data_IF_715949515417
#
_entry.id   IF_715949515417
#
_cell.length_a   1.000
_cell.length_b   1.000
_cell.length_c   1.000
_cell.angle_alpha   90.00
_cell.angle_beta   90.00
_cell.angle_gamma   90.00
#
_symmetry.space_group_name_H-M   'P 1'
#
loop_
_entity.id
_entity.type
_entity.pdbx_description
1 polymer ?
#
# COMPACT_ATOMS: atom_id res chain seq x y z
N UNK A 1 -24.28 -18.98 34.14
CA UNK A 1 -24.92 -18.51 32.79
C UNK A 1 -24.92 -17.79 32.18
N UNK A 2 -24.49 -16.28 33.47
CA UNK A 2 -25.02 -15.26 32.50
C UNK A 2 -23.47 -14.66 32.04
N UNK A 3 -21.96 -15.16 32.25
CA UNK A 3 -20.89 -14.88 31.77
C UNK A 3 -20.56 -15.20 30.50
N UNK A 4 -20.87 -16.30 30.40
CA UNK A 4 -20.48 -16.91 28.93
C UNK A 4 -21.24 -16.02 27.84
N UNK A 5 -22.49 -15.17 28.06
CA UNK A 5 -23.16 -14.96 26.90
C UNK A 5 -22.41 -13.41 26.73
N UNK A 6 -21.55 -12.97 27.74
CA UNK A 6 -20.78 -11.50 27.43
C UNK A 6 -19.75 -11.25 26.73
N UNK A 7 -18.95 -12.77 27.25
CA UNK A 7 -17.57 -12.53 26.37
C UNK A 7 -17.60 -12.92 25.04
N UNK A 8 -18.87 -14.10 24.31
CA UNK A 8 -19.14 -14.03 23.02
C UNK A 8 -19.65 -12.91 22.04
N UNK A 9 -20.39 -11.74 23.31
CA UNK A 9 -20.66 -10.88 22.05
C UNK A 9 -19.22 -9.77 22.07
N UNK A 10 -18.21 -10.05 23.56
CA UNK A 10 -17.12 -9.12 23.16
C UNK A 10 -16.27 -9.67 22.02
N UNK A 11 -16.31 -10.86 21.56
CA UNK A 11 -15.44 -11.34 20.35
C UNK A 11 -16.05 -11.06 19.04
N UNK A 12 -17.99 -11.43 18.71
CA UNK A 12 -17.87 -10.83 18.09
C UNK A 12 -17.78 -9.02 17.87
N UNK A 13 -17.92 -8.37 18.25
CA UNK A 13 -17.78 -7.10 18.58
C UNK A 13 -16.36 -6.50 18.20
N UNK A 14 -15.51 -7.09 18.88
CA UNK A 14 -14.16 -7.06 17.97
C UNK A 14 -13.67 -7.41 16.62
N UNK A 15 -14.04 -8.64 16.07
CA UNK A 15 -14.23 -9.04 14.68
C UNK A 15 -15.03 -8.11 13.58
N UNK A 16 -16.08 -7.96 13.79
CA UNK A 16 -17.16 -6.58 13.17
C UNK A 16 -16.53 -5.25 13.27
N UNK A 17 -15.44 -4.61 14.66
CA UNK A 17 -15.05 -3.63 14.11
C UNK A 17 -14.09 -3.20 13.43
N UNK A 18 -13.08 -4.47 13.55
CA UNK A 18 -12.03 -4.79 12.27
C UNK A 18 -12.51 -4.62 11.03
N UNK A 19 -13.93 -5.51 10.38
CA UNK A 19 -14.16 -5.66 9.38
C UNK A 19 -15.09 -3.99 8.95
N UNK A 20 -15.64 -3.64 10.12
CA UNK A 20 -16.43 -2.40 9.41
C UNK A 20 -14.83 -1.01 9.30
N UNK A 21 -13.88 -1.20 9.78
CA UNK A 21 -12.62 -0.33 9.84
C UNK A 21 -12.14 -0.48 8.59
N UNK A 22 -11.97 -1.29 7.79
CA UNK A 22 -11.36 -1.53 6.62
C UNK A 22 -12.27 -1.26 5.44
N UNK A 23 -13.28 -1.59 5.93
CA UNK A 23 -14.66 -1.57 5.02
C UNK A 23 -15.17 0.18 4.55
N UNK A 24 -14.69 1.20 5.97
CA UNK A 24 -14.69 2.47 5.72
C UNK A 24 -13.70 3.27 5.15
N UNK A 25 -12.73 2.70 5.40
CA UNK A 25 -11.44 3.66 4.28
C UNK A 25 -11.64 3.61 3.18
N UNK A 26 -12.29 2.31 2.70
CA UNK A 26 -12.67 2.05 1.08
C UNK A 26 -13.42 2.63 0.80
N UNK A 27 -14.48 2.75 1.21
CA UNK A 27 -15.85 3.62 1.29
C UNK A 27 -15.21 5.22 0.86
N UNK A 28 -14.32 5.51 1.87
CA UNK A 28 -14.44 6.72 1.58
C UNK A 28 -12.98 7.18 1.02
N UNK A 29 -12.51 6.90 0.32
CA UNK A 29 -11.22 6.27 -0.83
C UNK A 29 -12.13 6.65 -2.22
N UNK A 30 -13.32 5.69 -1.94
CA UNK A 30 -14.18 5.66 -3.22
C UNK A 30 -14.67 6.95 -3.38
N UNK A 31 -15.74 7.62 -2.36
CA UNK A 31 -16.33 8.92 -2.35
C UNK A 31 -15.36 10.12 -2.98
N UNK A 32 -13.94 9.96 -2.47
CA UNK A 32 -13.00 11.05 -3.05
C UNK A 32 -12.80 10.44 -4.10
N UNK A 33 -12.62 9.58 -4.75
CA UNK A 33 -12.26 9.16 -6.08
C UNK A 33 -13.48 9.76 -7.34
N UNK A 34 -14.96 9.88 -6.37
CA UNK A 34 -15.89 9.93 -7.17
C UNK A 34 -15.79 11.52 -6.67
N UNK A 35 -15.84 12.27 -5.96
CA UNK A 35 -15.77 13.56 -6.21
C UNK A 35 -14.82 14.50 -6.97
N UNK A 36 -13.77 13.75 -6.59
CA UNK A 36 -12.69 14.27 -8.17
C UNK A 36 -12.90 14.18 -9.58
N UNK A 37 -13.40 13.27 -9.84
CA UNK A 37 -14.01 12.70 -10.86
C UNK A 37 -15.21 13.75 -11.44
N UNK A 38 -15.96 13.60 -10.55
CA UNK A 38 -17.39 14.65 -10.47
C UNK A 38 -16.95 16.15 -10.88
N UNK A 39 -16.21 16.99 -10.13
CA UNK A 39 -15.24 17.85 -10.39
C UNK A 39 -14.43 18.23 -12.13
N UNK A 40 -14.14 17.32 -12.15
CA UNK A 40 -13.70 17.24 -13.46
C UNK A 40 -14.31 17.27 -14.66
N UNK A 41 -15.33 16.85 -14.11
CA UNK A 41 -16.49 16.57 -14.97
C UNK A 41 -17.02 18.29 -15.32
N UNK A 42 -17.46 18.64 -14.48
CA UNK A 42 -17.90 19.99 -13.68
C UNK A 42 -17.02 20.66 -15.30
N UNK A 43 -15.84 20.81 -14.91
CA UNK A 43 -14.73 21.49 -15.61
C UNK A 43 -14.62 21.52 -16.85
N UNK A 44 -14.81 20.03 -17.43
CA UNK A 44 -15.09 19.69 -18.57
C UNK A 44 -15.86 20.52 -19.61
N UNK A 45 -17.24 20.67 -18.99
CA UNK A 45 -18.46 20.75 -19.25
C UNK A 45 -18.57 22.03 -19.55
N UNK A 46 -17.60 22.78 -18.35
CA UNK A 46 -17.58 24.27 -18.03
C UNK A 46 -16.47 25.03 -19.20
N UNK A 47 -15.40 24.43 -19.74
CA UNK A 47 -14.88 24.73 -20.52
C UNK A 47 -15.11 24.30 -22.30
N UNK A 48 -16.47 23.92 -22.11
CA UNK A 48 -16.45 22.89 -23.85
C UNK A 48 -15.70 21.80 -23.89
N UNK A 49 -15.28 21.34 -23.09
CA UNK A 49 -14.29 19.79 -23.52
C UNK A 49 -14.88 18.83 -22.78
N UNK A 50 -15.91 18.25 -23.87
CA UNK A 50 -17.28 17.58 -23.52
C UNK A 50 -16.09 15.98 -24.03
N UNK A 51 -14.57 16.38 -24.90
CA UNK A 51 -14.18 14.75 -25.10
C UNK A 51 -13.51 14.67 -23.53
N UNK A 52 -13.33 15.52 -22.89
CA UNK A 52 -12.74 15.20 -21.77
C UNK A 52 -13.99 14.72 -20.64
N UNK A 53 -15.02 15.77 -20.16
CA UNK A 53 -16.10 15.27 -19.74
C UNK A 53 -16.12 13.88 -19.85
N UNK A 54 -17.01 13.29 -20.90
CA UNK A 54 -17.16 12.18 -21.55
C UNK A 54 -16.36 10.80 -20.96
N UNK A 55 -15.10 11.22 -20.57
CA UNK A 55 -14.00 10.30 -20.37
C UNK A 55 -13.87 10.20 -18.76
N UNK A 56 -14.05 11.29 -18.37
CA UNK A 56 -13.81 11.37 -16.77
C UNK A 56 -15.44 10.34 -16.17
N UNK A 57 -16.74 10.77 -16.59
CA UNK A 57 -17.96 10.13 -16.77
C UNK A 57 -17.93 8.68 -16.55
N UNK A 58 -17.09 8.25 -17.82
CA UNK A 58 -16.94 6.79 -18.34
C UNK A 58 -16.37 6.24 -16.99
N UNK A 59 -14.94 6.87 -16.62
CA UNK A 59 -14.17 6.74 -15.95
C UNK A 59 -14.85 6.54 -14.24
N UNK A 60 -15.60 7.52 -13.53
CA UNK A 60 -16.46 7.24 -12.47
C UNK A 60 -17.56 6.24 -12.46
N UNK A 61 -18.25 6.08 -13.73
CA UNK A 61 -19.18 4.98 -13.70
C UNK A 61 -18.92 3.61 -13.67
N UNK A 62 -17.87 3.40 -14.44
CA UNK A 62 -17.17 2.07 -14.30
C UNK A 62 -16.15 1.80 -12.83
N UNK A 63 -15.75 2.90 -12.35
CA UNK A 63 -14.83 2.91 -10.95
C UNK A 63 -16.22 2.61 -9.96
N UNK A 64 -17.32 3.15 -10.29
CA UNK A 64 -18.40 2.91 -9.21
C UNK A 64 -18.91 1.64 -9.20
N UNK A 65 -19.18 0.97 -10.45
CA UNK A 65 -19.69 -0.21 -10.54
C UNK A 65 -19.34 -1.01 -9.91
N UNK A 66 -17.42 -1.44 -9.89
CA UNK A 66 -16.82 -2.32 -9.22
C UNK A 66 -17.36 -2.13 -8.11
N UNK A 67 -17.11 -1.15 -7.14
CA UNK A 67 -16.99 -0.89 -6.03
C UNK A 67 -18.58 -0.57 -5.58
N UNK A 68 -19.94 -0.48 -5.90
CA UNK A 68 -21.22 -0.54 -5.32
C UNK A 68 -21.67 -1.63 -4.82
N UNK A 69 -21.19 -3.35 -4.91
CA UNK A 69 -21.42 -3.99 -3.77
C UNK A 69 -20.85 -3.91 -2.42
N UNK A 70 -19.73 -3.71 -2.55
CA UNK A 70 -18.80 -3.02 -1.14
C UNK A 70 -19.42 -1.87 -0.52
N UNK A 71 -19.92 -1.07 -1.15
CA UNK A 71 -20.74 0.10 -0.91
C UNK A 71 -21.73 -0.40 0.31
N UNK A 72 -22.55 -1.14 -0.62
CA UNK A 72 -23.95 -1.31 0.02
C UNK A 72 -23.57 -2.25 1.36
N UNK A 73 -22.91 -3.22 1.31
CA UNK A 73 -22.49 -3.98 2.17
C UNK A 73 -21.98 -3.39 3.12
N UNK A 74 -20.92 -2.67 3.18
CA UNK A 74 -20.29 -1.32 4.37
C UNK A 74 -21.96 -0.12 4.59
N UNK A 75 -23.23 -0.49 3.74
CA UNK A 75 -24.45 0.13 5.15
C UNK A 75 -24.33 1.99 4.09
N UNK A 76 -23.98 1.66 2.77
CA UNK A 76 -24.33 3.30 2.02
C UNK A 76 -25.59 3.18 1.79
N UNK A 77 -26.84 3.87 2.34
CA UNK A 77 -28.08 3.27 1.73
C UNK A 77 -28.48 4.20 0.56
N UNK A 78 -27.30 4.99 -0.04
CA UNK A 78 -27.41 5.75 -1.43
C UNK A 78 -26.60 5.06 -2.34
N UNK A 79 -25.75 3.51 -2.23
CA UNK A 79 -25.05 3.35 -3.43
C UNK A 79 -25.70 3.26 -4.53
N UNK A 80 -27.15 2.60 -4.33
CA UNK A 80 -27.88 2.05 -5.72
C UNK A 80 -28.60 3.40 -6.27
N UNK A 81 -28.65 4.78 -5.74
CA UNK A 81 -29.02 5.72 -6.47
C UNK A 81 -27.79 6.01 -6.84
N UNK A 82 -26.51 6.59 -6.34
CA UNK A 82 -25.42 6.96 -6.57
C UNK A 82 -25.15 6.39 -8.63
N UNK A 83 -25.46 5.14 -7.98
CA UNK A 83 -24.64 4.69 -9.33
C UNK A 83 -25.54 4.53 -10.67
N UNK A 84 -26.80 4.68 -10.59
CA UNK A 84 -27.83 4.97 -11.22
C UNK A 84 -27.58 6.85 -11.77
N UNK A 85 -27.41 7.17 -10.92
CA UNK A 85 -27.13 8.58 -11.39
C UNK A 85 -25.79 9.29 -12.03
N UNK A 86 -25.11 8.60 -12.15
CA UNK A 86 -23.61 8.20 -12.46
C UNK A 86 -23.76 7.88 -13.90
N UNK A 87 -24.45 6.36 -14.26
CA UNK A 87 -24.95 6.11 -15.21
C UNK A 87 -25.70 7.34 -16.34
N UNK A 88 -26.95 7.66 -15.44
CA UNK A 88 -27.38 8.96 -16.04
C UNK A 88 -26.77 10.02 -17.13
N UNK A 89 -25.96 10.71 -15.57
CA UNK A 89 -24.93 11.88 -16.31
C UNK A 89 -23.90 11.41 -17.35
N UNK A 90 -23.16 9.81 -17.74
CA UNK A 90 -22.32 9.07 -18.84
C UNK A 90 -23.33 9.62 -19.81
N UNK A 91 -24.51 8.83 -19.65
CA UNK A 91 -25.41 8.89 -20.66
C UNK A 91 -25.77 10.09 -21.25
N UNK A 92 -26.13 11.28 -20.57
CA UNK A 92 -26.39 12.68 -21.19
C UNK A 92 -25.37 13.43 -21.62
N UNK A 93 -24.18 12.98 -21.24
CA UNK A 93 -22.73 13.84 -21.95
C UNK A 93 -22.61 12.70 -23.08
N UNK A 94 -22.21 11.89 -23.76
CA UNK A 94 -22.20 11.11 -24.42
C UNK A 94 -23.72 11.33 -25.34
N UNK A 95 -24.74 11.82 -25.10
CA UNK A 95 -25.73 12.13 -25.95
C UNK A 95 -25.44 13.72 -26.52
N UNK A 96 -25.13 14.64 -26.12
CA UNK A 96 -24.87 16.15 -25.52
C UNK A 96 -26.05 16.54 -25.48
N UNK A 97 -26.21 16.16 -24.31
CA UNK A 97 -27.61 16.63 -23.25
C UNK A 97 -26.87 17.20 -21.92
N UNK A 98 -26.40 18.89 -22.21
CA UNK A 98 -26.16 19.17 -21.08
C UNK A 98 -27.09 20.13 -19.86
N UNK A 99 -28.43 19.72 -20.45
CA UNK A 99 -29.16 20.53 -19.59
C UNK A 99 -29.70 20.72 -18.29
N UNK A 100 -29.28 19.40 -17.72
CA UNK A 100 -29.17 19.01 -16.35
C UNK A 100 -27.74 18.54 -15.55
N UNK A 101 -27.35 18.64 -16.34
CA UNK A 101 -26.00 17.62 -15.90
C UNK A 101 -25.20 18.32 -14.69
N UNK A 102 -25.11 19.93 -14.54
CA UNK A 102 -25.29 20.72 -13.13
C UNK A 102 -25.62 20.22 -12.24
N UNK A 103 -26.96 19.84 -11.95
CA UNK A 103 -27.87 19.60 -11.30
C UNK A 103 -27.67 18.28 -11.10
N UNK A 104 -27.11 17.13 -11.67
CA UNK A 104 -27.14 15.63 -11.41
C UNK A 104 -25.99 15.97 -10.25
N UNK A 105 -24.67 16.80 -11.15
CA UNK A 105 -23.45 16.78 -10.37
C UNK A 105 -23.91 17.15 -8.76
N UNK A 106 -24.48 18.14 -8.48
CA UNK A 106 -24.55 18.42 -7.53
C UNK A 106 -25.37 17.48 -6.54
N UNK A 107 -26.17 16.66 -7.01
CA UNK A 107 -27.07 15.93 -6.57
C UNK A 107 -25.99 14.41 -6.36
N UNK A 108 -24.99 14.18 -6.96
CA UNK A 108 -23.80 13.22 -6.82
C UNK A 108 -23.13 13.64 -5.74
N UNK A 109 -22.69 14.81 -5.27
CA UNK A 109 -22.43 15.71 -3.91
C UNK A 109 -22.80 15.54 -2.93
N UNK A 110 -24.18 15.73 -3.03
CA UNK A 110 -25.31 15.68 -1.48
C UNK A 110 -25.14 13.97 -1.24
N UNK A 111 -25.05 12.86 -2.18
CA UNK A 111 -24.95 11.45 -1.90
C UNK A 111 -23.85 11.46 -1.20
N UNK A 112 -22.54 12.07 -1.88
CA UNK A 112 -21.13 11.90 -1.43
C UNK A 112 -20.90 12.25 0.31
N UNK A 113 -22.12 13.34 0.69
CA UNK A 113 -21.89 13.65 2.32
C UNK A 113 -22.75 13.06 2.99
N UNK A 114 -23.59 11.83 2.70
CA UNK A 114 -23.85 10.24 3.23
C UNK A 114 -22.86 9.43 3.55
N UNK A 115 -21.81 9.69 2.90
CA UNK A 115 -20.57 8.46 2.86
C UNK A 115 -19.67 8.42 4.41
N UNK A 116 -19.80 7.64 4.87
CA UNK A 116 -18.91 7.60 6.49
C UNK A 116 -17.38 7.97 6.11
N UNK A 117 -17.00 8.68 7.03
CA UNK A 117 -15.25 9.23 7.00
C UNK A 117 -15.14 7.56 7.97
N UNK A 118 -13.80 7.78 7.23
CA UNK A 118 -12.75 6.40 7.67
C UNK A 118 -11.97 7.15 9.17
N UNK A 119 -11.82 6.59 10.38
CA UNK A 119 -10.84 7.02 11.84
C UNK A 119 -9.50 7.18 11.03
N UNK A 120 -9.51 5.56 10.22
CA UNK A 120 -8.07 5.31 9.16
C UNK A 120 -7.36 6.06 8.47
N UNK A 121 -7.35 6.97 8.67
CA UNK A 121 -6.96 8.12 7.23
C UNK A 121 -5.91 7.75 6.46
N UNK A 122 -4.60 7.05 7.06
CA UNK A 122 -3.23 6.42 6.80
C UNK A 122 -4.24 5.38 5.64
N UNK A 123 -4.98 4.61 5.69
CA UNK A 123 -5.57 2.98 4.93
C UNK A 123 -6.01 4.00 4.16
N UNK A 124 -7.46 5.28 3.95
CA UNK A 124 -7.96 5.76 2.92
C UNK A 124 -6.58 6.53 1.85
N UNK A 125 -6.05 6.80 2.25
CA UNK A 125 -4.75 7.71 1.35
C UNK A 125 -4.23 6.67 0.67
N UNK A 126 -3.25 5.68 1.40
CA UNK A 126 -2.91 4.51 0.90
C UNK A 126 -4.17 3.87 -0.33
N UNK A 127 -5.18 3.88 -0.37
CA UNK A 127 -6.38 3.56 -1.50
C UNK A 127 -6.46 3.95 -2.22
N UNK A 128 -6.51 5.33 -1.80
CA UNK A 128 -6.85 6.84 -3.12
C UNK A 128 -5.16 6.66 -4.19
N UNK A 129 -4.00 6.63 -3.33
CA UNK A 129 -2.98 6.42 -4.07
C UNK A 129 -2.56 5.03 -5.18
N UNK A 130 -3.19 3.89 -4.74
CA UNK A 130 -3.26 2.73 -5.48
C UNK A 130 -4.00 3.07 -6.62
N UNK A 131 -4.99 3.81 -6.05
CA UNK A 131 -5.94 4.19 -7.68
C UNK A 131 -5.00 4.86 -8.47
N UNK A 132 -4.73 6.27 -7.65
CA UNK A 132 -3.77 7.01 -8.34
C UNK A 132 -2.63 6.23 -9.30
N UNK A 133 -1.94 5.55 -8.76
CA UNK A 133 -1.28 4.94 -9.57
C UNK A 133 -1.63 4.09 -10.46
N UNK A 134 -2.15 3.05 -10.25
CA UNK A 134 -2.87 2.11 -11.56
C UNK A 134 -3.50 3.29 -12.81
N UNK A 135 -3.97 3.98 -12.05
CA UNK A 135 -4.58 5.54 -13.09
C UNK A 135 -3.32 5.82 -14.33
N UNK A 136 -2.48 6.28 -13.00
CA UNK A 136 -1.33 6.58 -14.14
C UNK A 136 -0.24 5.94 -14.95
N UNK A 137 -0.28 4.59 -14.61
CA UNK A 137 0.55 3.78 -15.19
C UNK A 137 -0.62 3.12 -16.72
N UNK A 138 -1.72 3.24 -16.26
CA UNK A 138 -2.51 2.93 -17.79
C UNK A 138 -2.89 4.37 -18.46
N UNK A 139 -3.12 5.78 -17.97
CA UNK A 139 -2.19 6.64 -18.97
C UNK A 139 -1.39 7.15 -19.62
N UNK A 140 0.16 6.74 -19.16
CA UNK A 140 1.03 6.56 -19.76
C UNK A 140 1.21 5.50 -20.85
N UNK A 141 0.65 4.11 -20.42
CA UNK A 141 1.20 2.96 -21.00
C UNK A 141 0.11 3.22 -22.20
N UNK A 142 -1.22 3.69 -22.19
CA UNK A 142 -1.83 3.83 -23.60
C UNK A 142 -2.14 5.29 -23.69
N UNK A 143 -1.28 6.15 -23.47
CA UNK A 143 -1.42 7.61 -24.07
C UNK A 143 -2.73 7.89 -23.51
N UNK A 144 -3.44 7.61 -22.50
CA UNK A 144 -4.59 8.03 -22.21
C UNK A 144 -4.59 9.59 -21.24
N UNK A 145 -5.15 11.24 -21.47
CA UNK A 145 -4.60 12.23 -20.76
C UNK A 145 -5.18 11.99 -19.71
N UNK A 146 -6.59 11.45 -20.01
CA UNK A 146 -7.84 11.84 -18.77
C UNK A 146 -7.68 11.17 -17.60
N UNK A 147 -6.64 9.70 -17.49
CA UNK A 147 -6.48 8.90 -16.67
C UNK A 147 -5.46 9.62 -16.11
N UNK A 148 -4.20 10.30 -16.64
CA UNK A 148 -3.35 11.07 -15.77
C UNK A 148 -3.57 12.11 -14.97
N UNK A 149 -4.81 12.89 -15.56
CA UNK A 149 -5.11 13.95 -14.88
C UNK A 149 -5.86 13.54 -13.79
N UNK A 150 -7.34 12.39 -13.77
CA UNK A 150 -7.43 11.87 -12.64
C UNK A 150 -6.53 11.51 -11.71
N UNK A 151 -5.43 10.79 -11.89
CA UNK A 151 -3.98 10.10 -11.33
C UNK A 151 -3.80 11.32 -10.31
N UNK A 152 -3.43 12.61 -10.89
CA UNK A 152 -2.43 13.63 -10.39
C UNK A 152 -3.31 14.49 -9.20
N UNK A 153 -5.10 13.97 -9.49
CA UNK A 153 -5.73 15.20 -9.04
C UNK A 153 -5.88 14.20 -7.38
N UNK A 154 -5.89 13.00 -7.57
CA UNK A 154 -5.98 11.92 -6.56
C UNK A 154 -4.43 11.85 -5.26
N UNK A 155 -3.79 12.15 -6.08
CA UNK A 155 -2.50 12.70 -5.48
C UNK A 155 -2.48 13.48 -4.57
N UNK A 156 -3.07 14.86 -5.35
CA UNK A 156 -3.27 16.25 -4.27
C UNK A 156 -4.17 15.81 -3.35
N UNK A 157 -5.16 15.36 -3.40
CA UNK A 157 -6.17 15.22 -2.73
C UNK A 157 -5.08 14.05 -1.00
N UNK A 158 -4.81 12.92 -1.58
CA UNK A 158 -4.37 12.46 -0.93
C UNK A 158 -2.97 13.03 0.14
N UNK A 159 -2.09 14.10 -0.59
CA UNK A 159 -1.58 15.44 0.35
C UNK A 159 -2.48 16.05 1.47
N UNK A 160 -3.14 16.83 0.54
CA UNK A 160 -4.46 17.43 1.59
C UNK A 160 -5.32 16.53 2.68
N UNK A 161 -5.25 15.54 2.41
CA UNK A 161 -5.63 14.49 3.43
C UNK A 161 -4.25 14.44 4.67
N UNK A 162 -3.15 14.03 4.55
CA UNK A 162 -2.49 14.00 5.65
C UNK A 162 -2.29 15.39 6.48
N UNK A 163 -2.53 16.70 5.72
CA UNK A 163 -1.92 17.87 6.18
C UNK A 163 -3.60 18.19 6.91
N UNK A 164 -4.65 17.59 6.71
CA UNK A 164 -6.03 18.10 7.47
C UNK A 164 -6.27 16.69 8.87
N UNK A 165 -5.68 15.72 8.26
CA UNK A 165 -5.57 14.75 9.74
C UNK A 165 -5.07 15.06 10.88
N UNK A 166 -6.03 14.65 11.69
CA UNK A 166 -5.31 14.85 13.34
C UNK A 166 -4.61 13.59 13.32
N UNK A 167 -4.71 12.27 12.63
CA UNK A 167 -4.02 10.88 13.08
C UNK A 167 -2.68 11.24 12.66
N UNK A 168 -2.01 12.05 12.50
CA UNK A 168 -0.51 12.23 11.81
C UNK A 168 -0.09 13.88 12.24
N UNK A 169 1.30 13.03 13.65
CA UNK A 169 1.93 14.35 14.42
C UNK A 169 2.38 15.54 13.01
N UNK A 170 3.13 16.43 13.69
CA UNK A 170 4.30 17.02 13.03
C UNK A 170 5.05 16.98 11.78
N UNK A 171 6.01 16.30 13.12
CA UNK A 171 7.31 15.54 12.12
C UNK A 171 6.26 14.90 11.15
N UNK A 172 5.35 13.51 11.36
CA UNK A 172 5.35 12.60 9.93
C UNK A 172 4.40 13.46 9.11
N UNK A 173 3.57 14.37 9.49
CA UNK A 173 3.00 15.37 8.28
C UNK A 173 4.44 15.89 7.09
N UNK A 174 5.43 16.06 8.25
CA UNK A 174 7.00 17.05 7.16
C UNK A 174 7.56 15.75 6.43
N UNK A 175 7.28 14.46 6.85
CA UNK A 175 8.20 13.44 6.31
C UNK A 175 7.59 13.24 5.12
N UNK A 176 6.24 12.66 5.24
CA UNK A 176 5.30 12.45 4.18
C UNK A 176 4.89 13.61 2.83
N UNK A 177 5.36 15.17 3.22
CA UNK A 177 4.96 16.07 2.38
C UNK A 177 6.13 16.28 1.63
N UNK A 178 7.30 15.68 1.91
CA UNK A 178 8.44 15.26 1.21
C UNK A 178 8.29 14.80 -0.10
N UNK A 179 7.60 13.52 -0.06
CA UNK A 179 7.57 12.71 -0.77
C UNK A 179 6.21 13.03 -1.76
N UNK A 180 5.59 14.19 -1.23
CA UNK A 180 4.23 14.69 -2.05
C UNK A 180 4.96 15.97 -2.97
N UNK A 181 6.14 16.23 -2.69
CA UNK A 181 6.82 17.50 -3.34
C UNK A 181 7.37 17.22 -4.55
N UNK A 182 8.26 16.02 -4.57
CA UNK A 182 8.56 14.87 -5.43
C UNK A 182 7.91 14.51 -6.59
N UNK A 183 6.86 13.32 -6.14
CA UNK A 183 5.95 13.03 -6.81
C UNK A 183 5.11 13.90 -7.86
N UNK A 184 4.55 14.88 -7.53
CA UNK A 184 3.64 15.37 -8.24
C UNK A 184 3.99 16.37 -9.13
N UNK A 185 4.99 16.97 -9.39
CA UNK A 185 5.99 16.71 -10.26
C UNK A 185 6.39 15.78 -11.76
N UNK A 186 6.97 14.55 -10.81
CA UNK A 186 7.44 13.69 -11.78
C UNK A 186 5.76 12.70 -12.31
N UNK A 187 4.82 13.33 -11.97
CA UNK A 187 3.56 12.69 -12.46
C UNK A 187 3.10 13.69 -14.06
N UNK A 188 3.36 15.23 -13.15
CA UNK A 188 3.16 16.26 -14.17
C UNK A 188 4.03 16.38 -15.25
N UNK A 189 5.20 16.00 -15.12
CA UNK A 189 6.26 15.98 -16.44
C UNK A 189 6.21 14.76 -17.17
N UNK A 190 5.25 13.32 -17.17
CA UNK A 190 4.92 12.14 -17.36
C UNK A 190 6.45 11.30 -17.63
N UNK A 191 6.73 11.61 -16.00
CA UNK A 191 7.76 10.87 -15.79
C UNK A 191 8.11 8.96 -16.10
N UNK A 192 8.93 8.31 -16.04
CA UNK A 192 8.86 6.80 -16.10
C UNK A 192 8.03 6.40 -14.98
N UNK A 193 7.19 5.48 -14.95
CA UNK A 193 6.12 4.59 -14.09
C UNK A 193 7.12 4.31 -13.23
N UNK A 194 8.41 3.74 -13.07
CA UNK A 194 9.20 3.20 -11.70
C UNK A 194 9.44 4.20 -11.05
N UNK A 195 9.53 5.28 -11.21
CA UNK A 195 9.95 6.59 -10.51
C UNK A 195 8.60 6.85 -9.41
N UNK A 196 7.94 6.93 -10.37
CA UNK A 196 6.14 6.96 -9.46
C UNK A 196 5.85 6.26 -8.57
N UNK A 197 5.98 4.72 -8.70
CA UNK A 197 5.74 3.66 -8.03
C UNK A 197 6.89 3.62 -6.85
N UNK A 198 7.62 3.79 -7.58
CA UNK A 198 8.84 4.21 -5.93
C UNK A 198 8.45 5.03 -4.91
N UNK A 199 7.74 6.23 -5.22
CA UNK A 199 7.59 7.10 -4.18
C UNK A 199 6.01 6.92 -3.36
N UNK A 200 5.39 6.59 -4.04
CA UNK A 200 4.33 6.10 -4.33
C UNK A 200 4.63 4.99 -2.96
N UNK A 201 5.12 3.65 -3.32
CA UNK A 201 5.09 2.69 -2.28
C UNK A 201 6.00 2.73 -1.12
N UNK A 202 6.90 4.31 -1.16
CA UNK A 202 7.90 4.98 0.04
C UNK A 202 6.62 5.46 0.73
N UNK A 203 5.58 6.00 0.19
CA UNK A 203 4.26 7.29 1.32
C UNK A 203 3.43 5.86 1.54
N UNK A 204 3.21 5.15 1.01
CA UNK A 204 2.57 3.63 1.61
C UNK A 204 3.30 2.92 2.78
N UNK A 205 4.38 2.57 2.76
CA UNK A 205 4.80 2.21 4.04
C UNK A 205 5.11 3.15 5.09
N UNK A 206 5.62 4.51 4.42
CA UNK A 206 5.69 5.54 6.14
C UNK A 206 3.71 5.64 6.22
N UNK A 207 2.74 5.73 5.91
CA UNK A 207 1.73 5.63 6.72
C UNK A 207 1.56 3.99 7.45
N UNK A 208 1.81 2.98 7.12
CA UNK A 208 1.81 1.96 7.63
C UNK A 208 2.24 1.88 9.35
N UNK A 209 3.08 2.39 9.40
CA UNK A 209 4.14 2.46 10.70
C UNK A 209 3.06 3.33 11.70
N UNK A 210 2.18 3.62 12.10
CA UNK A 210 1.46 4.47 12.87
C UNK A 210 0.69 3.33 13.47
N UNK A 211 0.15 2.27 12.51
CA UNK A 211 -0.95 1.90 12.91
C UNK A 211 -0.30 0.53 13.91
N UNK A 212 -0.52 -0.02 14.75
CA UNK A 212 0.03 -0.79 15.71
C UNK A 212 0.18 -2.56 14.92
N UNK A 213 1.89 -2.87 15.18
CA UNK A 213 2.62 -3.47 14.36
C UNK A 213 2.06 -4.98 14.05
N UNK A 214 1.11 -5.34 15.22
CA UNK A 214 0.62 -6.47 14.61
C UNK A 214 -0.26 -7.14 14.57
N UNK A 215 -1.03 -6.23 13.67
CA UNK A 215 -2.29 -6.61 13.23
C UNK A 215 -1.89 -6.32 11.26
N UNK A 216 -1.14 -5.68 10.71
CA UNK A 216 -0.40 -5.69 9.10
C UNK A 216 0.45 -6.79 9.14
N UNK A 217 0.81 -7.13 10.45
CA UNK A 217 1.59 -8.22 9.89
C UNK A 217 1.16 -9.34 9.58
N UNK A 218 0.06 -9.77 10.43
CA UNK A 218 -1.09 -11.01 10.21
C UNK A 218 -1.90 -10.71 8.34
N UNK A 219 -1.81 -9.52 7.95
CA UNK A 219 -2.42 -9.26 6.78
C UNK A 219 -1.42 -9.74 5.55
N UNK A 220 -0.36 -9.52 5.71
CA UNK A 220 0.84 -9.46 5.03
C UNK A 220 1.41 -11.18 4.81
N UNK A 221 1.02 -11.77 5.84
CA UNK A 221 1.55 -13.38 5.92
C UNK A 221 0.45 -13.76 5.28
N UNK A 222 -0.57 -13.76 5.70
CA UNK A 222 -1.82 -13.98 4.72
C UNK A 222 -2.30 -13.68 3.37
N UNK A 223 -1.40 -12.71 2.85
CA UNK A 223 -1.47 -12.27 1.28
C UNK A 223 -0.39 -13.02 0.91
N UNK A 224 0.84 -13.65 1.68
CA UNK A 224 2.10 -14.45 1.32
C UNK A 224 1.67 -15.78 1.08
N UNK A 225 0.75 -16.66 2.12
CA UNK A 225 0.11 -17.80 1.89
C UNK A 225 -1.18 -17.68 0.77
N UNK A 226 -1.34 -16.70 0.74
CA UNK A 226 -2.91 -16.80 -0.80
C UNK A 226 -1.99 -17.05 -2.28
N UNK A 227 -0.89 -16.23 -2.24
CA UNK A 227 -0.06 -15.95 -3.53
C UNK A 227 0.71 -17.33 -3.43
N UNK A 228 1.22 -17.99 -2.59
CA UNK A 228 1.63 -18.94 -2.89
C UNK A 228 0.53 -20.29 -3.13
N UNK A 229 -0.73 -20.26 -2.14
CA UNK A 229 -1.77 -20.83 -3.16
C UNK A 229 -1.99 -21.18 -4.10
N UNK A 230 -2.18 -19.74 -5.03
CA UNK A 230 -2.53 -19.55 -6.31
C UNK A 230 -1.27 -20.11 -7.11
N UNK A 231 0.01 -19.47 -7.00
CA UNK A 231 1.27 -20.16 -7.60
C UNK A 231 1.08 -22.11 -7.66
N UNK A 232 0.87 -22.61 -6.56
CA UNK A 232 0.61 -24.14 -6.32
C UNK A 232 -0.46 -24.53 -7.53
N UNK A 233 -1.64 -23.63 -7.67
CA UNK A 233 -2.39 -24.19 -9.04
C UNK A 233 -1.94 -23.60 -10.37
N UNK A 234 -1.08 -23.23 -10.46
CA UNK A 234 -0.83 -22.33 -11.55
C UNK A 234 0.11 -23.87 -12.15
N UNK A 235 1.06 -24.32 -11.00
CA UNK A 235 1.83 -25.02 -11.28
C UNK A 235 1.36 -26.27 -11.87
N UNK A 236 -0.08 -26.58 -11.20
CA UNK A 236 -0.58 -27.74 -11.80
C UNK A 236 -1.10 -27.85 -12.94
N UNK A 237 -1.25 -26.63 -13.17
CA UNK A 237 -1.68 -26.24 -14.54
C UNK A 237 -0.24 -26.27 -15.84
N UNK A 238 0.85 -26.67 -15.33
CA UNK A 238 1.68 -26.19 -16.15
C UNK A 238 2.08 -24.77 -16.15
N UNK A 239 1.34 -24.10 -16.08
CA UNK A 239 1.64 -22.52 -15.95
C UNK A 239 2.32 -21.89 -15.68
N UNK A 240 3.91 -22.38 -15.39
CA UNK A 240 5.46 -21.56 -14.45
C UNK A 240 5.46 -20.37 -14.81
N UNK A 241 4.76 -19.66 -16.25
CA UNK A 241 5.12 -18.28 -15.93
C UNK A 241 4.37 -17.86 -15.24
N UNK A 242 2.95 -17.53 -15.14
CA UNK A 242 2.26 -17.32 -13.83
C UNK A 242 2.32 -17.76 -12.31
N UNK A 243 2.88 -18.48 -12.62
CA UNK A 243 3.83 -19.45 -11.20
C UNK A 243 5.02 -18.62 -10.67
N UNK A 244 5.86 -18.17 -11.23
CA UNK A 244 6.99 -17.06 -11.32
C UNK A 244 6.42 -15.71 -10.73
N UNK A 245 5.44 -15.15 -11.37
CA UNK A 245 4.80 -13.85 -11.14
C UNK A 245 4.30 -13.70 -10.24
N UNK A 246 3.45 -14.86 -9.54
CA UNK A 246 2.90 -15.06 -8.01
C UNK A 246 4.19 -15.14 -6.85
N UNK A 247 5.03 -16.06 -7.67
CA UNK A 247 5.56 -16.29 -5.90
C UNK A 247 6.96 -15.15 -5.90
N UNK A 248 7.53 -14.38 -7.03
CA UNK A 248 7.83 -13.24 -7.41
C UNK A 248 7.27 -11.83 -6.23
N UNK A 249 5.90 -11.81 -6.88
CA UNK A 249 4.60 -10.75 -5.98
C UNK A 249 4.63 -11.41 -4.93
N UNK A 250 4.97 -12.15 -4.05
CA UNK A 250 4.81 -12.73 -2.60
C UNK A 250 6.14 -12.29 -1.67
N UNK A 251 7.03 -12.08 -2.65
CA UNK A 251 8.63 -11.70 -2.35
C UNK A 251 8.60 -10.14 -2.23
N UNK A 252 8.53 -9.61 -3.41
CA UNK A 252 8.93 -8.61 -3.69
C UNK A 252 7.67 -7.62 -3.09
N UNK A 253 6.81 -7.70 -3.40
CA UNK A 253 5.66 -6.99 -2.92
C UNK A 253 4.50 -6.99 -1.56
N UNK A 254 5.12 -8.27 -0.72
CA UNK A 254 4.96 -8.93 0.65
C UNK A 254 6.15 -9.05 1.59
N UNK A 255 6.47 -10.11 1.00
CA UNK A 255 7.63 -10.66 2.24
C UNK A 255 8.79 -9.73 2.81
N UNK A 256 9.29 -8.51 1.82
CA UNK A 256 10.58 -7.71 1.72
C UNK A 256 9.65 -6.29 3.48
N UNK A 257 8.27 -6.40 4.00
CA UNK A 257 7.68 -5.41 4.74
C UNK A 257 8.37 -6.26 5.94
N UNK A 258 8.26 -8.02 6.31
CA UNK A 258 8.67 -8.29 7.24
C UNK A 258 10.13 -8.42 7.58
N UNK A 259 11.05 -8.05 6.57
CA UNK A 259 12.63 -8.38 7.13
C UNK A 259 13.21 -7.99 7.64
N UNK A 260 13.05 -6.73 8.19
CA UNK A 260 13.47 -5.31 9.33
C UNK A 260 12.89 -6.44 10.34
N UNK A 261 11.64 -6.64 10.88
CA UNK A 261 11.13 -7.07 12.09
C UNK A 261 11.65 -8.63 12.61
N UNK A 262 11.20 -9.74 10.94
CA UNK A 262 12.42 -10.75 11.59
C UNK A 262 13.77 -11.27 11.63
N UNK A 263 14.63 -10.23 10.66
CA UNK A 263 15.90 -9.62 10.81
C UNK A 263 16.31 -9.28 12.28
N UNK A 264 15.49 -8.69 13.42
CA UNK A 264 15.81 -8.31 14.29
C UNK A 264 15.22 -9.01 15.19
N UNK A 265 14.52 -10.40 15.41
CA UNK A 265 14.07 -11.46 15.78
C UNK A 265 15.23 -12.50 15.87
N UNK A 266 15.16 -12.67 14.67
CA UNK A 266 15.97 -14.05 14.20
C UNK A 266 16.43 -13.98 12.86
N UNK A 267 17.97 -13.26 12.75
CA UNK A 267 18.76 -13.05 11.56
C UNK A 267 18.81 -14.52 10.27
N UNK A 268 19.09 -15.38 11.11
CA UNK A 268 19.25 -16.67 10.43
C UNK A 268 18.15 -17.41 9.49
N UNK A 269 17.07 -17.14 10.30
CA UNK A 269 15.76 -16.86 9.59
C UNK A 269 15.20 -16.22 8.66
N UNK A 270 15.31 -15.27 8.63
CA UNK A 270 15.53 -14.16 7.70
C UNK A 270 16.23 -14.47 6.25
N UNK A 271 17.91 -14.57 6.66
CA UNK A 271 18.57 -14.83 5.63
C UNK A 271 18.11 -16.26 4.70
N UNK A 272 16.98 -17.41 5.48
CA UNK A 272 17.34 -19.10 4.71
C UNK A 272 16.06 -18.49 3.59
N UNK A 273 15.00 -17.76 4.58
CA UNK A 273 13.51 -17.09 4.08
C UNK A 273 13.68 -16.28 2.72
N UNK A 274 14.60 -15.50 2.83
CA UNK A 274 14.94 -15.05 1.35
C UNK A 274 15.58 -15.25 0.42
N UNK A 275 16.56 -16.50 0.65
CA UNK A 275 17.20 -17.57 -0.24
C UNK A 275 16.20 -18.61 -1.11
N UNK A 276 15.30 -18.90 -0.02
CA UNK A 276 14.02 -19.50 -0.50
C UNK A 276 13.66 -19.20 -1.56
N UNK A 277 12.61 -17.98 -0.89
CA UNK A 277 11.55 -16.85 -1.60
C UNK A 277 11.94 -16.18 -2.89
N UNK A 278 12.87 -15.62 -2.92
CA UNK A 278 13.80 -15.26 -3.60
C UNK A 278 14.59 -15.97 -4.91
N UNK A 279 15.43 -16.78 -4.74
CA UNK A 279 16.16 -17.00 -5.41
C UNK A 279 16.31 -18.93 -6.13
N UNK A 280 15.78 -20.03 -4.68
CA UNK A 280 15.51 -21.15 -5.06
C UNK A 280 14.16 -21.67 -5.81
N UNK A 281 12.81 -20.86 -5.12
CA UNK A 281 12.03 -21.19 -5.99
C UNK A 281 12.16 -20.73 -7.10
N UNK A 282 12.11 -19.51 -7.67
CA UNK A 282 12.47 -19.12 -8.85
C UNK A 282 13.15 -20.16 -9.96
N UNK A 283 14.42 -20.58 -9.14
CA UNK A 283 15.44 -21.13 -9.93
C UNK A 283 14.69 -22.40 -10.57
N UNK A 284 14.05 -23.30 -9.89
CA UNK A 284 13.18 -24.39 -9.56
C UNK A 284 11.98 -24.03 -10.88
N UNK A 285 11.32 -23.11 -10.94
CA UNK A 285 10.39 -22.67 -11.69
C UNK A 285 10.71 -22.74 -13.37
N UNK A 286 11.90 -21.95 -12.92
CA UNK A 286 12.86 -21.48 -14.52
C UNK A 286 13.28 -22.78 -15.27
N UNK A 287 13.83 -24.01 -14.42
CA UNK A 287 14.20 -24.95 -14.92
C UNK A 287 13.00 -25.87 -15.01
N UNK A 288 11.56 -25.69 -15.12
CA UNK A 288 10.57 -26.23 -15.05
C UNK A 288 11.15 -27.90 -14.33
N UNK A 289 11.21 -27.82 -12.81
CA UNK A 289 10.67 -28.73 -11.95
C UNK A 289 9.62 -29.15 -11.78
N UNK A 290 9.46 -30.47 -11.58
CA UNK A 290 8.27 -31.46 -11.72
C UNK A 290 7.12 -30.17 -10.98
N UNK A 291 6.20 -29.60 -11.46
CA UNK A 291 4.69 -29.27 -10.48
C UNK A 291 5.20 -29.68 -9.14
N UNK A 292 5.30 -31.05 -8.78
CA UNK A 292 4.97 -31.52 -7.27
C UNK A 292 5.85 -31.28 -6.80
N UNK A 293 7.12 -31.34 -7.06
CA UNK A 293 8.61 -30.98 -6.24
C UNK A 293 8.13 -29.49 -6.32
N UNK A 294 8.11 -28.50 -6.80
CA UNK A 294 8.12 -26.98 -6.33
C UNK A 294 6.75 -26.92 -4.82
N UNK A 295 5.47 -27.38 -5.56
CA UNK A 295 4.81 -27.57 -4.25
C UNK A 295 5.58 -28.42 -2.84
N UNK A 296 6.19 -29.38 -2.66
CA UNK A 296 6.69 -30.08 -1.85
C UNK A 296 7.31 -29.06 -1.12
N UNK A 297 8.41 -28.08 -2.06
CA UNK A 297 9.28 -27.18 -1.57
C UNK A 297 9.01 -25.74 -1.02
N UNK A 298 7.31 -25.31 -1.60
CA UNK A 298 6.82 -24.49 -1.10
C UNK A 298 6.48 -24.94 0.60
N UNK A 299 5.51 -26.05 0.45
CA UNK A 299 4.71 -26.74 1.54
C UNK A 299 5.78 -26.69 2.76
N UNK A 300 6.89 -27.24 2.24
CA UNK A 300 7.72 -28.06 3.66
C UNK A 300 8.75 -27.24 3.81
N UNK A 301 9.39 -26.20 3.14
CA UNK A 301 10.15 -24.95 3.06
C UNK A 301 9.83 -23.86 3.12
N UNK A 302 9.14 -23.01 2.06
CA UNK A 302 8.69 -21.64 2.56
C UNK A 302 7.29 -21.34 3.41
N UNK A 303 6.30 -22.07 3.64
CA UNK A 303 5.42 -21.91 4.90
C UNK A 303 5.45 -22.55 5.75
N UNK A 304 6.34 -23.54 6.00
CA UNK A 304 7.12 -23.73 7.28
C UNK A 304 7.53 -22.40 8.09
N UNK A 305 8.72 -22.35 7.35
CA UNK A 305 9.62 -21.03 7.68
C UNK A 305 8.52 -19.29 7.89
N UNK A 306 7.72 -19.38 6.80
CA UNK A 306 6.82 -17.79 6.66
C UNK A 306 5.68 -18.67 8.63
N UNK A 307 5.25 -19.58 8.93
CA UNK A 307 4.66 -19.99 10.24
C UNK A 307 5.82 -19.44 11.49
N UNK A 308 6.75 -20.26 10.84
CA UNK A 308 7.78 -19.68 12.17
C UNK A 308 8.53 -18.01 12.45
N UNK A 309 8.17 -17.27 11.44
CA UNK A 309 8.29 -16.16 11.41
C UNK A 309 7.22 -15.76 11.92
N UNK A 310 6.10 -15.76 11.34
CA UNK A 310 4.87 -15.48 12.24
C UNK A 310 4.33 -15.74 13.99
N UNK A 311 4.91 -16.70 13.99
CA UNK A 311 5.48 -16.63 15.99
C UNK A 311 5.95 -16.22 16.45
N UNK A 312 7.12 -16.43 15.63
CA UNK A 312 8.36 -15.33 16.55
C UNK A 312 8.11 -13.75 16.59
N UNK A 313 7.25 -13.18 15.83
CA UNK A 313 6.38 -12.10 15.82
C UNK A 313 5.74 -11.23 16.74
N UNK A 314 5.14 -13.09 16.75
CA UNK A 314 3.80 -12.65 17.63
C UNK A 314 4.25 -12.91 18.89
N UNK A 315 5.07 -13.78 19.28
CA UNK A 315 5.93 -13.88 20.37
C UNK A 315 6.20 -12.66 21.24
N UNK A 316 7.25 -11.69 20.26
CA UNK A 316 7.82 -10.68 20.69
C UNK A 316 6.96 -9.56 21.16
N UNK A 317 5.87 -9.53 20.60
CA UNK A 317 4.86 -8.63 21.05
C UNK A 317 4.01 -8.73 22.45
N UNK A 318 3.74 -10.13 21.86
CA UNK A 318 3.05 -10.39 24.00
C UNK A 318 4.35 -10.67 25.21
N UNK A 319 5.52 -10.12 24.90
CA UNK A 319 6.59 -10.62 25.35
C UNK A 319 6.96 -9.04 26.11
N UNK A 320 6.85 -8.32 25.40
CA UNK A 320 6.76 -6.89 25.70
C UNK A 320 5.73 -6.03 27.51
N UNK A 321 4.20 -7.60 27.10
CA UNK A 321 3.74 -6.68 28.52
C UNK A 321 4.04 -7.51 29.75
N UNK A 322 4.58 -8.37 29.73
CA UNK A 322 4.22 -8.71 31.40
C UNK A 322 5.62 -9.03 32.02
N UNK A 323 6.61 -7.57 31.98
CA UNK A 323 7.12 -7.80 32.63
C UNK A 323 7.66 -6.01 33.30
N UNK A 324 6.54 -5.71 33.88
CA UNK A 324 6.73 -4.30 34.71
C UNK A 324 6.75 -4.83 36.30
N UNK A 325 7.75 -5.85 36.61
CA UNK A 325 8.25 -5.39 38.35
C UNK A 325 10.49 -5.59 37.93
N UNK A 326 10.35 -4.25 38.13
CA UNK A 326 11.58 -4.08 38.37
C UNK A 326 12.61 -4.78 39.28
N UNK A 327 13.58 -5.15 38.83
CA UNK A 327 14.98 -4.39 39.53
C UNK A 327 16.20 -3.84 38.83
N UNK A 328 15.96 -2.81 39.08
CA UNK A 328 17.10 -1.34 39.22
C UNK A 328 18.25 -2.44 39.34
N UNK A 329 19.67 -2.50 38.22
CA UNK A 329 20.35 -3.00 37.77
C UNK A 329 21.32 -1.87 37.25
N UNK A 330 21.89 -0.86 37.33
CA UNK A 330 22.49 0.19 37.11
C UNK A 330 23.83 -0.41 36.41
N UNK A 331 24.47 -1.08 35.81
CA UNK A 331 25.32 -1.40 35.12
C UNK A 331 25.98 -0.11 34.43
N UNK A 332 27.12 -0.06 34.61
CA UNK A 332 27.85 1.27 34.12
C UNK A 332 28.55 0.65 33.04
N UNK A 333 27.70 1.06 31.14
CA UNK A 333 28.62 0.55 30.28
C UNK A 333 29.95 1.08 29.95
N UNK A 334 30.74 -0.05 30.45
CA UNK A 334 32.40 0.82 30.28
C UNK A 334 32.69 1.55 29.13
N UNK A 335 33.38 2.53 29.69
CA UNK A 335 34.34 3.51 28.66
C UNK A 335 34.87 2.60 27.86
N UNK A 336 35.54 1.18 27.67
CA UNK A 336 35.63 0.51 26.21
C UNK A 336 35.05 0.59 25.29
N UNK A 337 33.54 0.24 25.81
CA UNK A 337 32.35 0.22 24.35
C UNK A 337 32.20 1.75 23.91
N UNK A 338 32.36 2.16 25.10
CA UNK A 338 31.89 3.87 24.06
C UNK A 338 33.02 3.78 23.21
N UNK A 339 34.22 3.71 23.76
CA UNK A 339 35.65 3.65 22.90
C UNK A 339 35.36 3.12 21.26
N UNK A 340 34.93 1.59 21.16
CA UNK A 340 34.49 0.83 19.72
C UNK A 340 33.72 1.49 19.15
N UNK A 341 32.67 2.20 19.57
CA UNK A 341 31.59 2.65 18.94
C UNK A 341 32.34 3.99 17.94
N UNK A 342 32.64 4.69 18.86
CA UNK A 342 33.44 5.77 17.77
C UNK A 342 34.47 5.55 16.95
N UNK A 343 35.31 4.80 17.45
CA UNK A 343 36.27 4.25 16.27
C UNK A 343 35.40 4.08 15.28
N UNK A 344 34.10 3.20 15.30
CA UNK A 344 33.53 2.66 13.91
C UNK A 344 32.84 3.97 13.52
N UNK A 345 31.96 4.87 14.33
CA UNK A 345 31.83 6.05 13.47
C UNK A 345 32.43 6.61 12.69
N UNK A 346 34.04 6.64 13.09
CA UNK A 346 35.10 7.59 12.74
C UNK A 346 35.70 6.98 11.45
N UNK A 347 35.66 5.82 11.47
CA UNK A 347 35.80 4.85 10.18
C UNK A 347 35.33 5.17 9.20
N UNK A 348 33.50 5.00 9.73
CA UNK A 348 32.96 5.02 8.81
C UNK A 348 33.13 6.49 7.62
N UNK A 349 33.10 7.80 8.58
CA UNK A 349 33.43 8.90 8.02
C UNK A 349 34.38 9.51 7.39
N UNK A 350 35.73 8.87 7.81
CA UNK A 350 36.94 8.69 6.57
C UNK A 350 36.55 7.90 6.19
N UNK A 351 35.64 6.88 5.66
CA UNK A 351 35.80 6.28 4.39
C UNK A 351 34.84 7.51 3.54
N UNK A 352 33.98 7.73 3.79
CA UNK A 352 32.75 8.92 3.22
C UNK A 352 33.16 10.07 2.54
N UNK A 353 34.17 10.51 3.23
CA UNK A 353 35.16 11.68 3.01
C UNK A 353 36.24 11.23 1.94
N UNK A 354 36.52 10.00 2.00
CA UNK A 354 37.75 9.37 0.95
C UNK A 354 36.79 9.17 -0.37
N UNK A 355 35.75 8.31 -0.36
CA UNK A 355 35.07 8.04 -1.85
C UNK A 355 34.07 9.87 -2.11
N UNK A 356 33.83 10.88 -1.29
CA UNK A 356 32.97 11.84 -1.94
C UNK A 356 34.59 12.56 -2.84
N UNK A 357 35.44 12.88 -2.09
CA UNK A 357 36.74 13.25 -3.03
C UNK A 357 37.16 12.76 -4.14
N UNK A 358 37.16 11.44 -4.35
CA UNK A 358 37.26 10.70 -5.52
C UNK A 358 36.01 10.44 -6.37
N UNK A 359 35.24 10.75 -6.09
CA UNK A 359 34.00 11.14 -6.61
C UNK A 359 34.30 12.79 -7.13
N UNK A 360 34.30 13.61 -5.92
CA UNK A 360 34.98 14.94 -6.63
C UNK A 360 35.66 14.77 -7.88
N UNK A 361 36.93 13.93 -8.20
CA UNK A 361 37.80 13.66 -8.98
C UNK A 361 37.95 13.60 -10.01
N UNK A 362 36.78 12.54 -10.54
CA UNK A 362 36.04 11.62 -11.44
C UNK A 362 36.82 10.54 -11.61
N UNK A 363 37.05 10.23 -10.28
CA UNK A 363 38.13 8.78 -10.26
C UNK A 363 36.94 7.76 -9.66
N UNK A 364 35.62 6.84 -10.47
CA UNK A 364 34.60 6.53 -10.34
C UNK A 364 35.26 5.34 -9.61
N UNK A 365 36.43 4.99 -10.04
CA UNK A 365 36.78 2.85 -9.76
C UNK A 365 37.30 2.96 -8.65
N UNK A 366 38.01 4.29 -7.98
CA UNK A 366 38.39 4.12 -7.14
C UNK A 366 37.74 4.23 -5.87
N UNK A 367 36.38 4.99 -6.09
CA UNK A 367 35.28 5.68 -5.13
C UNK A 367 34.71 4.10 -5.04
N UNK A 368 34.32 3.49 -5.81
CA UNK A 368 33.41 2.06 -5.50
C UNK A 368 34.47 1.32 -4.68
N UNK A 369 35.89 1.14 -4.92
CA UNK A 369 36.65 0.47 -4.19
C UNK A 369 36.48 0.85 -2.57
N UNK A 370 36.61 1.96 -2.57
CA UNK A 370 36.54 2.74 -0.86
C UNK A 370 35.63 2.01 -0.02
N UNK A 371 34.40 2.08 -0.93
CA UNK A 371 32.85 1.75 -0.04
C UNK A 371 32.79 0.34 0.73
#
# INVERSE_FOLDING_TARGET
>A
MIFASIFVILVCASQNAHALSNDSADIEATSEVIKITSGLIKSGIQSNDLQSAEQYSKFATDYYSNHVNELRDGGVQSADELHLLLIDIHSKISNKQSDSIESDLNSVSKYLEGFPESPQKGQTISEILEVANKLYRNGISNNNPSEQVIAVNLVDVASNMIDSSDEFDLQKKTELREFFIDLIPLMNQKKEIASVDKIITSIQQELVVNESISTDNEKIYDKIEDLYGQAKIELNNNNYANADELVTSAYLDNFEFLESDIGKSDHSLLEKMEVNMRDQIREMIQEKKSPQDIIVFIDGSILEDLKKSKQLLSDAEHGSESDKTKPSVNEPVTEQQKLGVRSDIDTIRDKLETMLSQYSDRDYSAAFTSA
#
